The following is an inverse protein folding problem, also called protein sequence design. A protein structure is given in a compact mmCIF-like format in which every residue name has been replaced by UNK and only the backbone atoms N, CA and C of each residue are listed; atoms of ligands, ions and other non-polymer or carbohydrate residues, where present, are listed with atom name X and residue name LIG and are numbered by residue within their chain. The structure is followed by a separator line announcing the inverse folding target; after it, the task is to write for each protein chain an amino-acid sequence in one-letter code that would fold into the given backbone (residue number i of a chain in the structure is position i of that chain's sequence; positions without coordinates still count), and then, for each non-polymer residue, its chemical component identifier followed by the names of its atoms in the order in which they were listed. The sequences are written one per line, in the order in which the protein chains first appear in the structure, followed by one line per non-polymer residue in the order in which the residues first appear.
data_IF_413057058750
#
_entry.id   IF_413057058750
#
_cell.length_a   1.000
_cell.length_b   1.000
_cell.length_c   1.000
_cell.angle_alpha   90.00
_cell.angle_beta   90.00
_cell.angle_gamma   90.00
#
_symmetry.space_group_name_H-M   'P 1'
#
loop_
_entity.id
_entity.type
_entity.pdbx_description
1 polymer ?
#
# COMPACT_ATOMS: atom_id res chain seq x y z
N UNK A 1 10.72 8.06 20.27
CA UNK A 1 10.27 6.64 20.36
C UNK A 1 11.22 6.01 19.62
N UNK A 2 12.61 5.51 19.74
CA UNK A 2 13.02 5.46 18.53
C UNK A 2 12.08 3.50 18.10
N UNK A 3 11.75 3.95 16.31
CA UNK A 3 11.87 2.48 15.59
C UNK A 3 12.91 1.78 16.00
N UNK A 4 12.62 0.48 16.75
CA UNK A 4 13.28 -0.04 16.35
C UNK A 4 13.46 -0.95 15.04
N UNK A 5 14.75 -1.22 14.34
CA UNK A 5 14.92 -1.73 12.42
C UNK A 5 14.17 -3.07 13.47
N UNK A 6 13.62 -2.97 13.00
CA UNK A 6 12.98 -4.22 12.55
C UNK A 6 13.30 -5.03 11.40
N UNK A 7 14.07 -6.13 11.83
CA UNK A 7 14.13 -6.88 10.16
C UNK A 7 13.03 -7.90 9.92
N UNK A 8 13.21 -7.64 8.42
CA UNK A 8 12.23 -8.96 8.05
C UNK A 8 12.02 -10.20 8.32
N UNK A 9 11.07 -11.03 8.47
CA UNK A 9 11.57 -12.36 8.56
C UNK A 9 11.58 -13.09 7.53
N UNK A 10 12.19 -14.28 7.15
CA UNK A 10 11.83 -15.11 6.15
C UNK A 10 10.61 -15.57 6.27
N UNK A 11 10.18 -15.82 7.17
CA UNK A 11 8.51 -16.25 6.96
C UNK A 11 7.49 -14.99 6.77
N UNK A 12 6.92 -15.43 5.11
CA UNK A 12 6.04 -14.33 4.66
C UNK A 12 4.94 -13.92 5.50
N UNK A 13 4.34 -15.57 6.37
CA UNK A 13 3.15 -15.21 6.94
C UNK A 13 3.58 -14.33 8.46
N UNK A 14 4.59 -14.19 8.88
CA UNK A 14 4.83 -13.59 9.91
C UNK A 14 4.98 -12.04 9.47
N UNK A 15 5.71 -11.41 8.16
CA UNK A 15 5.76 -10.37 7.77
C UNK A 15 4.24 -9.72 7.59
N UNK A 16 3.74 -10.83 6.88
CA UNK A 16 1.90 -10.53 6.53
C UNK A 16 1.30 -9.92 8.01
N UNK A 17 1.24 -11.14 8.61
CA UNK A 17 0.42 -10.87 10.52
C UNK A 17 0.86 -9.25 10.93
N UNK A 18 2.58 -9.08 11.02
CA UNK A 18 2.69 -7.67 11.72
C UNK A 18 2.82 -6.43 10.58
N UNK A 19 2.62 -6.18 9.72
CA UNK A 19 2.17 -5.49 8.68
C UNK A 19 0.67 -5.26 8.63
N UNK A 20 0.00 -6.40 9.00
CA UNK A 20 -1.68 -6.09 9.03
C UNK A 20 -1.83 -5.71 10.15
N UNK A 21 -1.52 -6.16 11.24
CA UNK A 21 -1.32 -5.29 12.54
C UNK A 21 -1.16 -3.80 12.70
N UNK A 22 0.20 -3.71 11.56
CA UNK A 22 0.73 -2.04 11.56
C UNK A 22 -0.22 -0.84 10.52
N UNK A 23 -1.21 -1.90 9.90
CA UNK A 23 -1.78 -1.35 9.68
C UNK A 23 -2.84 -1.54 9.62
N UNK A 24 -3.85 -2.49 10.86
CA UNK A 24 -5.23 -2.87 11.22
C UNK A 24 -6.62 -2.09 11.42
N UNK A 25 -5.97 -0.17 11.24
CA UNK A 25 -6.79 0.31 11.18
C UNK A 25 -7.39 1.19 9.65
N UNK A 26 -6.71 1.23 8.61
CA UNK A 26 -5.86 2.21 7.41
C UNK A 26 -6.93 1.50 6.38
N UNK A 27 -7.82 1.52 5.87
CA UNK A 27 -8.38 1.23 4.54
C UNK A 27 -7.87 1.05 3.61
N UNK A 28 -6.46 1.65 3.12
CA UNK A 28 -5.90 2.01 2.00
C UNK A 28 -4.29 0.68 1.88
N UNK A 29 -4.39 0.30 3.40
CA UNK A 29 -3.13 -0.56 2.73
C UNK A 29 -3.64 -1.84 2.27
N UNK A 30 -2.90 -2.52 0.94
CA UNK A 30 -3.25 -3.40 0.67
C UNK A 30 -2.34 -4.81 -0.10
N UNK A 31 -3.21 -6.16 0.41
CA UNK A 31 -2.11 -6.89 0.99
C UNK A 31 -2.96 -8.12 0.00
N UNK A 32 -2.28 -8.42 -1.53
CA UNK A 32 -2.61 -9.45 -2.13
C UNK A 32 -1.34 -10.67 -2.32
N UNK A 33 -1.94 -12.06 -1.64
CA UNK A 33 -1.26 -13.51 -1.72
C UNK A 33 -1.48 -14.11 -2.85
N UNK A 34 -0.50 -14.62 -3.54
CA UNK A 34 -0.35 -15.24 -4.77
C UNK A 34 0.38 -16.82 -4.33
N UNK A 35 0.47 -17.93 -5.46
CA UNK A 35 1.62 -18.52 -5.57
C UNK A 35 2.42 -18.46 -6.90
N UNK A 36 3.84 -18.99 -6.77
CA UNK A 36 4.64 -18.55 -7.83
C UNK A 36 4.58 -20.07 -8.56
N UNK A 37 5.00 -20.22 -9.56
CA UNK A 37 4.61 -21.77 -10.01
C UNK A 37 6.16 -22.65 -10.12
N UNK A 38 6.45 -22.97 -8.58
CA UNK A 38 7.35 -23.72 -8.51
C UNK A 38 7.03 -25.37 -8.01
N UNK A 39 8.20 -26.09 -7.85
CA UNK A 39 7.78 -27.67 -7.59
C UNK A 39 7.02 -28.02 -6.86
N UNK A 40 7.02 -26.94 -5.33
CA UNK A 40 6.33 -27.14 -4.22
C UNK A 40 5.11 -26.14 -4.46
N UNK A 41 4.93 -25.39 -5.14
CA UNK A 41 4.10 -24.31 -5.16
C UNK A 41 4.58 -23.26 -3.93
N UNK A 42 5.36 -22.23 -4.07
CA UNK A 42 6.29 -20.93 -3.08
C UNK A 42 5.09 -19.70 -2.99
N UNK A 43 4.91 -19.36 -1.92
CA UNK A 43 4.50 -18.49 -1.78
C UNK A 43 4.91 -17.08 -1.72
N UNK A 44 4.25 -16.11 -1.88
CA UNK A 44 4.50 -14.52 -2.77
C UNK A 44 3.28 -14.12 -2.08
N UNK A 45 3.70 -12.73 -2.04
CA UNK A 45 2.65 -11.52 -1.66
C UNK A 45 3.08 -10.23 -2.23
N UNK A 46 2.22 -9.32 -2.86
CA UNK A 46 2.81 -7.91 -2.84
C UNK A 46 2.00 -7.08 -2.04
N UNK A 47 2.29 -6.09 -1.49
CA UNK A 47 2.01 -4.99 -0.68
C UNK A 47 1.96 -3.68 -1.30
N UNK A 48 0.73 -2.96 -1.02
CA UNK A 48 0.23 -1.31 -1.67
C UNK A 48 0.02 -0.71 -1.22
N UNK A 49 -0.25 0.66 -1.45
CA UNK A 49 -1.24 1.45 -0.73
C UNK A 49 -2.31 2.07 -1.92
N UNK A 50 -3.19 1.88 -1.53
CA UNK A 50 -4.75 2.27 -2.41
C UNK A 50 -4.62 3.74 -3.60
N UNK A 51 -4.53 3.34 -4.71
CA UNK A 51 -4.28 5.28 -5.08
C UNK A 51 -2.92 5.39 -5.43
N UNK A 52 -2.00 4.92 -4.79
CA UNK A 52 -0.57 5.35 -5.22
C UNK A 52 0.07 4.56 -6.13
N UNK A 53 -0.65 3.47 -5.98
CA UNK A 53 0.35 2.36 -7.06
C UNK A 53 -0.91 2.52 -8.63
N UNK A 54 -0.01 2.27 -9.50
CA UNK A 54 -0.89 1.70 -10.50
C UNK A 54 -1.33 0.14 -10.69
N UNK A 55 -2.81 -0.23 -10.41
CA UNK A 55 -3.14 -1.79 -10.19
C UNK A 55 -2.94 -1.96 -11.59
N UNK A 56 -3.75 -1.77 -12.44
CA UNK A 56 -3.35 -2.05 -14.06
C UNK A 56 -1.76 -2.91 -14.58
N UNK A 57 -1.01 -1.87 -14.25
CA UNK A 57 0.55 -2.17 -14.58
C UNK A 57 0.76 -2.82 -13.65
N UNK A 58 0.57 -2.83 -12.24
CA UNK A 58 1.10 -4.26 -11.03
C UNK A 58 0.31 -5.71 -11.69
N UNK A 59 -0.88 -5.84 -12.20
CA UNK A 59 -1.43 -6.82 -12.53
C UNK A 59 -1.06 -7.41 -14.04
N UNK A 60 -0.43 -6.48 -15.00
CA UNK A 60 -0.20 -7.05 -16.01
C UNK A 60 1.61 -7.04 -16.20
N UNK A 61 2.30 -6.47 -15.77
CA UNK A 61 3.98 -6.12 -15.96
C UNK A 61 4.32 -6.66 -14.75
N UNK A 62 3.53 -7.10 -13.95
CA UNK A 62 4.44 -7.57 -12.76
C UNK A 62 3.24 -9.09 -11.98
N UNK A 63 2.64 -9.24 -11.84
CA UNK A 63 1.87 -9.97 -11.08
C UNK A 63 1.73 -11.38 -12.14
N UNK A 64 1.21 -11.04 -13.27
CA UNK A 64 0.91 -12.13 -14.50
C UNK A 64 1.94 -12.62 -15.02
N UNK A 65 3.67 -11.62 -15.47
CA UNK A 65 4.32 -12.54 -15.19
C UNK A 65 5.23 -13.70 -14.55
N UNK A 66 5.39 -13.25 -13.07
CA UNK A 66 5.62 -14.01 -11.66
C UNK A 66 4.96 -15.32 -12.06
N UNK A 67 3.52 -15.18 -12.18
CA UNK A 67 2.13 -16.37 -12.22
C UNK A 67 2.76 -17.04 -13.36
N UNK A 68 2.74 -16.48 -14.26
CA UNK A 68 3.06 -17.05 -16.08
C UNK A 68 4.44 -17.90 -16.31
N UNK A 69 5.64 -17.22 -15.31
CA UNK A 69 7.07 -18.06 -15.04
C UNK A 69 6.63 -19.70 -14.62
N UNK A 70 7.31 -20.39 -15.41
CA UNK A 70 7.96 -21.63 -14.37
C UNK A 70 9.42 -21.40 -14.12
N UNK A 71 9.50 -21.95 -12.38
CA UNK A 71 10.27 -21.86 -11.52
C UNK A 71 11.12 -23.22 -11.35
N UNK A 72 12.05 -23.31 -11.58
CA UNK A 72 13.37 -24.79 -11.33
C UNK A 72 13.34 -24.97 -9.15
N UNK A 73 13.72 -23.60 -8.85
CA UNK A 73 14.08 -23.64 -7.25
C UNK A 73 12.90 -23.16 -6.32
N UNK A 74 12.95 -23.99 -5.00
CA UNK A 74 11.91 -23.48 -4.53
C UNK A 74 12.55 -22.61 -3.21
N UNK A 75 13.96 -22.21 -3.58
CA UNK A 75 14.04 -21.36 -3.00
C UNK A 75 14.10 -19.70 -2.87
N UNK A 76 13.21 -18.97 -1.59
CA UNK A 76 12.58 -18.02 -1.58
C UNK A 76 13.34 -16.77 -2.54
N UNK A 77 14.70 -16.70 -1.60
CA UNK A 77 15.81 -15.84 -2.01
C UNK A 77 16.61 -15.92 -4.01
N UNK A 78 16.44 -16.84 -4.31
CA UNK A 78 17.00 -17.02 -5.30
C UNK A 78 15.85 -17.12 -6.42
N UNK A 79 14.06 -17.21 -6.09
CA UNK A 79 13.45 -16.82 -6.71
C UNK A 79 12.69 -15.15 -6.81
N UNK A 80 13.34 -14.24 -6.30
CA UNK A 80 13.36 -13.01 -6.07
C UNK A 80 14.41 -12.14 -6.58
N UNK A 81 15.01 -12.87 -6.76
CA UNK A 81 16.55 -12.70 -7.66
C UNK A 81 16.06 -12.81 -9.54
N UNK A 82 15.67 -14.08 -9.40
CA UNK A 82 15.32 -14.37 -11.05
C UNK A 82 13.93 -13.50 -11.39
N UNK A 83 13.28 -13.14 -10.65
CA UNK A 83 12.09 -12.14 -10.55
C UNK A 83 12.77 -10.94 -10.92
N UNK A 84 13.62 -10.24 -10.12
CA UNK A 84 14.01 -8.99 -9.96
C UNK A 84 14.68 -9.00 -11.55
N UNK A 85 15.18 -10.17 -12.32
CA UNK A 85 16.85 -10.14 -13.05
C UNK A 85 16.03 -10.11 -14.58
N UNK A 86 14.91 -11.26 -14.33
CA UNK A 86 14.32 -12.08 -16.11
C UNK A 86 13.29 -11.96 -15.96
N UNK A 87 12.27 -11.56 -14.97
CA UNK A 87 10.68 -11.67 -15.14
C UNK A 87 10.16 -10.53 -14.95
N UNK A 88 10.40 -9.77 -14.39
CA UNK A 88 9.81 -8.12 -14.65
C UNK A 88 10.65 -7.15 -15.09
N UNK A 89 9.95 -6.58 -15.72
CA UNK A 89 10.24 -5.31 -17.17
C UNK A 89 10.32 -4.45 -16.43
N UNK A 90 10.28 -3.55 -15.30
CA UNK A 90 9.97 -2.39 -14.41
C UNK A 90 11.19 -1.82 -14.70
N UNK A 91 11.49 -0.26 -14.71
CA UNK A 91 12.69 0.31 -14.88
C UNK A 91 13.20 0.65 -13.54
N UNK A 92 12.20 1.18 -12.45
CA UNK A 92 12.74 1.16 -11.12
C UNK A 92 12.47 0.22 -10.40
N UNK A 93 13.58 -0.62 -9.52
CA UNK A 93 13.62 -1.73 -8.91
C UNK A 93 14.47 -1.43 -7.29
N UNK A 94 14.17 -1.79 -6.24
CA UNK A 94 14.93 -1.30 -4.78
C UNK A 94 14.82 -2.65 -4.32
N UNK A 95 16.05 -3.24 -3.73
CA UNK A 95 15.70 -4.04 -2.62
C UNK A 95 15.25 -3.52 -0.98
N UNK A 96 14.43 -4.10 -0.60
CA UNK A 96 13.77 -3.48 0.51
C UNK A 96 14.83 -4.89 1.41
N UNK A 97 15.54 -4.32 2.79
CA UNK A 97 15.89 -4.98 3.35
C UNK A 97 15.74 -4.92 4.73
N UNK A 98 15.09 -3.82 5.37
CA UNK A 98 14.74 -3.22 6.86
C UNK A 98 12.97 -3.10 6.69
N UNK A 99 12.26 -2.73 7.63
CA UNK A 99 10.84 -1.94 7.83
C UNK A 99 10.62 -1.00 7.78
N UNK A 100 12.35 -0.24 7.51
CA UNK A 100 12.24 1.19 8.02
C UNK A 100 12.20 1.55 6.09
N UNK A 101 12.74 1.16 5.19
CA UNK A 101 13.01 1.30 4.18
C UNK A 101 11.57 0.57 3.18
N UNK A 102 11.05 -0.12 3.94
CA UNK A 102 9.80 -0.81 3.53
C UNK A 102 8.89 0.39 3.84
N UNK A 103 8.56 0.90 4.92
CA UNK A 103 7.52 1.88 4.75
C UNK A 103 7.66 2.80 4.11
N UNK A 104 8.98 3.12 3.97
CA UNK A 104 9.58 4.50 3.05
C UNK A 104 9.06 4.22 1.92
N UNK A 105 9.25 3.30 1.08
CA UNK A 105 9.25 2.69 0.00
C UNK A 105 7.56 2.72 -0.22
N UNK A 106 7.27 1.91 0.58
CA UNK A 106 5.35 1.56 0.46
C UNK A 106 4.93 2.99 0.50
N UNK A 107 4.92 3.84 1.31
CA UNK A 107 4.20 5.39 1.48
C UNK A 107 4.66 6.08 0.03
N UNK A 108 5.69 5.80 -0.40
CA UNK A 108 5.84 6.36 -1.45
C UNK A 108 5.28 6.08 -2.80
N UNK A 109 4.10 4.81 -2.89
CA UNK A 109 4.01 4.13 -4.02
C UNK A 109 4.12 3.46 -4.81
N UNK A 110 5.52 2.40 -4.01
CA UNK A 110 5.71 1.51 -4.50
C UNK A 110 5.02 0.44 -4.39
N UNK A 111 4.64 -0.81 -5.01
CA UNK A 111 4.31 -2.08 -4.78
C UNK A 111 5.90 -2.83 -4.26
N UNK A 112 5.60 -3.56 -3.64
CA UNK A 112 6.40 -3.97 -2.87
C UNK A 112 6.36 -5.89 -2.88
N UNK A 113 7.58 -6.70 -3.44
CA UNK A 113 6.62 -8.09 -3.08
C UNK A 113 7.60 -8.91 -2.03
N UNK A 114 7.12 -9.63 -1.81
CA UNK A 114 8.06 -10.43 -1.15
C UNK A 114 7.77 -12.06 -1.01
N UNK A 115 8.57 -12.83 -0.58
CA UNK A 115 8.68 -14.37 -1.41
C UNK A 115 8.68 -15.05 -0.47
N UNK A 116 8.43 -16.35 0.47
CA UNK A 116 8.45 -16.91 1.71
C UNK A 116 9.38 -17.99 1.25
N UNK A 117 10.47 -17.34 2.28
CA UNK A 117 11.86 -17.82 2.99
C UNK A 117 12.97 -17.18 2.41
N UNK A 118 12.61 -15.93 1.86
CA UNK A 118 13.47 -14.50 1.78
C UNK A 118 12.97 -13.80 2.89
N UNK A 119 14.05 -12.84 3.06
CA UNK A 119 13.55 -11.73 4.15
C UNK A 119 14.09 -10.39 3.83
N UNK A 120 14.55 -10.48 2.54
CA UNK A 120 14.73 -9.72 1.83
C UNK A 120 13.66 -9.12 0.69
N UNK A 121 12.87 -8.20 0.35
CA UNK A 121 11.74 -7.79 -0.45
C UNK A 121 12.13 -7.32 -1.75
N UNK A 122 12.03 -7.02 -2.47
CA UNK A 122 11.48 -5.89 -3.79
C UNK A 122 10.32 -5.10 -3.95
N UNK A 123 10.60 -3.71 -4.03
CA UNK A 123 10.44 -2.83 -4.48
C UNK A 123 10.11 -2.43 -6.11
N UNK A 124 9.23 -1.92 -6.29
CA UNK A 124 8.89 -2.38 -7.11
C UNK A 124 8.52 -0.58 -7.94
N UNK A 125 8.70 0.43 -8.84
CA UNK A 125 8.52 1.91 -8.80
C UNK A 125 7.66 1.74 -10.18
N UNK A 126 6.03 1.90 -9.63
CA UNK A 126 4.32 1.89 -10.32
C UNK A 126 3.96 3.09 -9.75
N UNK A 127 4.51 4.01 -9.54
CA UNK A 127 3.61 4.98 -8.92
C UNK A 127 3.11 5.79 -10.58
N UNK A 128 1.60 5.26 -10.31
CA UNK A 128 0.56 5.43 -10.92
C UNK A 128 -0.62 6.69 -10.65
N UNK A 129 -0.41 8.02 -10.46
CA UNK A 129 -1.63 8.70 -9.93
C UNK A 129 -2.81 8.92 -11.51
N UNK A 130 -3.39 8.45 -11.35
CA UNK A 130 -4.65 8.87 -12.30
C UNK A 130 -5.10 9.97 -11.49
N UNK A 131 -4.33 10.96 -12.44
CA UNK A 131 -4.25 12.40 -12.46
C UNK A 131 -5.15 12.89 -14.13
N UNK A 132 -6.62 12.49 -13.81
CA UNK A 132 -7.61 13.12 -14.31
C UNK A 132 -7.90 14.62 -13.68
N UNK A 133 -7.13 15.63 -14.48
CA UNK A 133 -7.52 16.76 -14.06
C UNK A 133 -8.06 17.18 -12.76
N UNK A 134 -6.71 17.40 -11.79
CA UNK A 134 -7.29 18.28 -10.51
C UNK A 134 -7.91 19.36 -10.95
N UNK A 135 -9.62 19.63 -11.61
CA UNK A 135 -9.38 21.07 -11.79
C UNK A 135 -9.43 22.08 -10.74
N UNK A 136 -9.28 23.24 -10.62
CA UNK A 136 -8.55 24.23 -9.54
C UNK A 136 -10.93 24.16 -9.40
N UNK A 137 -10.78 24.49 -7.74
CA UNK A 137 -12.31 24.62 -7.12
C UNK A 137 -12.55 26.06 -7.68
N UNK A 138 -13.73 26.36 -8.48
CA UNK A 138 -13.94 27.60 -9.07
C UNK A 138 -14.11 28.59 -8.50
N UNK A 139 -14.52 28.73 -6.75
CA UNK A 139 -14.81 29.22 -5.64
C UNK A 139 -13.57 29.84 -4.90
N UNK A 140 -12.01 29.42 -5.07
CA UNK A 140 -11.07 29.74 -4.53
C UNK A 140 -9.77 29.46 -5.14
N UNK A 141 -9.35 30.38 -5.61
CA UNK A 141 -8.42 30.65 -6.66
C UNK A 141 -7.34 31.10 -5.19
N UNK A 142 -6.58 30.11 -4.42
CA UNK A 142 -5.40 30.77 -3.64
C UNK A 142 -4.18 31.24 -4.70
N UNK A 143 -3.59 32.30 -4.25
CA UNK A 143 -2.59 33.15 -5.13
C UNK A 143 -1.01 32.27 -5.26
N UNK A 144 -1.22 31.31 -3.99
CA UNK A 144 0.29 31.17 -3.78
C UNK A 144 0.01 29.59 -2.54
N UNK A 145 0.23 28.06 -2.90
CA UNK A 145 -0.09 26.88 -2.32
C UNK A 145 -0.64 26.01 -3.31
N UNK A 146 -0.97 24.50 -2.82
CA UNK A 146 -1.38 23.71 -4.06
C UNK A 146 -2.82 24.18 -4.17
N UNK A 147 -2.92 24.02 -5.65
CA UNK A 147 -3.58 24.26 -6.24
C UNK A 147 -4.85 23.27 -6.34
N UNK A 148 -4.13 21.43 -5.61
CA UNK A 148 -4.92 20.17 -5.25
C UNK A 148 -6.51 20.71 -4.47
N UNK A 149 -7.87 20.71 -4.94
CA UNK A 149 -8.61 20.12 -4.22
C UNK A 149 -9.11 19.37 -4.44
N UNK A 150 -10.12 18.56 -3.30
CA UNK A 150 -10.92 17.27 -3.23
C UNK A 150 -11.88 17.40 -4.37
N UNK A 151 -12.00 15.84 -4.36
CA UNK A 151 -13.23 16.04 -5.85
C UNK A 151 -14.19 14.50 -5.11
N UNK A 152 -15.39 14.44 -5.84
CA UNK A 152 -15.84 13.29 -5.77
C UNK A 152 -15.92 12.46 -5.34
N UNK A 153 -14.68 11.94 -5.54
CA UNK A 153 -14.51 10.28 -5.31
C UNK A 153 -13.46 10.15 -3.79
N UNK A 154 -13.66 9.81 -2.98
CA UNK A 154 -13.33 9.64 -1.49
C UNK A 154 -11.72 8.77 -1.73
N UNK A 155 -11.79 7.89 -2.22
CA UNK A 155 -10.90 7.13 -2.65
C UNK A 155 -9.27 7.86 -3.54
N UNK A 156 -9.89 8.99 -4.02
CA UNK A 156 -8.63 10.17 -4.79
C UNK A 156 -7.90 11.28 -3.94
N UNK A 157 -9.29 11.18 -3.11
CA UNK A 157 -9.11 12.47 -1.40
C UNK A 157 -7.93 11.73 -0.64
N UNK A 158 -8.13 10.69 -0.37
CA UNK A 158 -7.51 9.57 0.71
C UNK A 158 -6.16 9.52 -0.19
N UNK A 159 -5.71 9.21 -1.65
CA UNK A 159 -4.46 9.50 -2.21
C UNK A 159 -4.24 10.97 -2.01
N UNK A 160 -4.56 12.39 -2.18
CA UNK A 160 -4.05 13.18 -2.01
C UNK A 160 -3.48 13.28 -0.46
N UNK A 161 -4.09 13.02 0.62
CA UNK A 161 -3.76 13.23 1.79
C UNK A 161 -2.54 12.25 1.94
N UNK A 162 -2.50 11.06 1.79
CA UNK A 162 -1.22 9.64 2.03
C UNK A 162 -0.40 10.80 1.13
N UNK A 163 -0.34 11.10 -0.16
CA UNK A 163 0.71 11.61 -0.75
C UNK A 163 1.72 12.73 0.05
N UNK A 164 0.93 13.79 0.84
CA UNK A 164 1.25 14.65 1.93
C UNK A 164 1.97 13.89 3.04
N UNK A 165 0.99 13.27 3.43
CA UNK A 165 1.23 12.29 5.36
C UNK A 165 1.78 10.94 5.09
N UNK A 166 3.49 10.99 4.33
CA UNK A 166 4.37 9.73 4.48
C UNK A 166 4.15 8.70 5.58
N UNK A 167 3.35 9.05 6.69
CA UNK A 167 3.33 8.42 7.72
C UNK A 167 2.61 7.10 7.77
N UNK A 168 3.07 5.56 8.78
CA UNK A 168 2.03 4.80 8.59
C UNK A 168 1.02 4.90 9.96
N UNK A 169 1.24 5.65 10.83
CA UNK A 169 0.24 6.15 11.80
C UNK A 169 -1.16 7.28 11.48
N UNK A 170 -0.81 7.55 9.88
CA UNK A 170 -2.48 7.95 9.74
C UNK A 170 -3.15 7.05 8.81
N UNK A 171 -4.27 6.86 9.55
CA UNK A 171 -5.41 6.07 9.34
C UNK A 171 -6.34 6.60 8.76
N UNK A 172 -6.78 5.60 7.78
CA UNK A 172 -8.31 5.85 7.22
C UNK A 172 -9.04 4.68 7.34
N UNK A 173 -10.58 5.23 7.72
CA UNK A 173 -11.15 4.04 8.53
C UNK A 173 -12.52 4.79 7.49
N UNK A 174 -12.83 3.61 7.29
CA UNK A 174 -14.33 3.61 6.42
C UNK A 174 -15.42 3.14 6.77
N UNK A 175 -16.50 4.36 7.14
CA UNK A 175 -17.35 3.92 7.59
C UNK A 175 -18.79 4.20 6.28
N UNK A 176 -19.73 3.56 6.84
CA UNK A 176 -21.33 3.71 5.98
C UNK A 176 -21.80 4.54 6.69
N UNK A 177 -23.08 5.26 6.60
CA UNK A 177 -23.75 6.40 7.50
C UNK A 177 -25.06 6.52 6.46
N UNK A 178 -26.30 6.38 7.03
CA UNK A 178 -27.66 6.72 6.68
C UNK A 178 -28.25 5.10 6.30
N UNK A 179 -29.52 4.92 6.44
CA UNK A 179 -30.42 3.46 5.97
C UNK A 179 -30.71 3.24 4.77
N UNK A 180 -30.91 4.33 4.00
CA UNK A 180 -31.53 4.78 2.71
C UNK A 180 -29.95 5.00 1.75
N UNK A 181 -29.37 5.90 2.17
CA UNK A 181 -28.24 6.84 1.19
C UNK A 181 -26.96 5.69 1.37
N UNK A 182 -26.63 4.79 2.38
CA UNK A 182 -25.57 4.24 2.50
C UNK A 182 -24.34 4.90 2.20
N UNK A 183 -24.21 6.42 2.57
CA UNK A 183 -23.28 6.79 2.12
C UNK A 183 -21.87 6.53 2.53
N UNK A 184 -20.54 6.24 2.03
CA UNK A 184 -19.40 6.24 2.43
C UNK A 184 -18.81 7.33 3.05
N UNK A 185 -18.24 7.09 4.28
CA UNK A 185 -17.59 8.52 4.62
C UNK A 185 -16.01 7.52 5.24
N UNK A 186 -15.01 8.51 5.22
CA UNK A 186 -13.93 7.94 5.49
C UNK A 186 -13.48 9.32 7.18
N UNK A 187 -13.23 8.64 8.12
CA UNK A 187 -12.26 8.91 9.15
C UNK A 187 -10.79 8.92 8.83
N UNK A 188 -10.07 10.30 8.35
CA UNK A 188 -8.81 10.58 8.64
C UNK A 188 -8.14 11.04 9.93
N UNK A 189 -7.39 10.73 10.30
CA UNK A 189 -6.60 10.79 11.44
C UNK A 189 -4.95 9.83 11.89
N UNK A 190 -4.60 11.06 12.50
CA UNK A 190 -3.63 10.23 12.92
C UNK A 190 -3.47 9.90 14.17
N UNK A 191 -3.25 8.29 14.48
CA UNK A 191 -3.46 7.29 15.20
C UNK A 191 -2.51 7.38 16.75
N UNK A 192 -1.71 8.09 17.00
CA UNK A 192 -0.63 8.69 18.02
C UNK A 192 -1.30 9.67 18.64
N UNK A 193 -2.12 10.56 17.69
CA UNK A 193 -2.10 11.99 18.23
C UNK A 193 -3.98 12.05 18.43
N UNK A 194 -4.37 11.24 18.52
CA UNK A 194 -6.27 11.33 18.40
C UNK A 194 -6.36 10.26 19.53
N UNK A 195 -7.50 11.25 20.24
CA UNK A 195 -8.30 10.62 21.65
C UNK A 195 -8.58 8.98 21.39
N UNK A 196 -8.99 8.14 21.65
CA UNK A 196 -9.71 7.10 21.58
C UNK A 196 -11.07 7.17 22.05
N UNK A 197 -11.61 8.03 22.72
CA UNK A 197 -12.43 8.73 23.55
C UNK A 197 -13.23 9.38 22.28
N UNK A 198 -12.90 10.55 21.72
CA UNK A 198 -13.26 11.49 20.78
C UNK A 198 -13.84 10.94 19.60
N UNK A 199 -12.76 9.72 19.12
CA UNK A 199 -12.77 9.07 17.98
C UNK A 199 -14.47 7.90 18.50
N UNK A 200 -14.55 7.40 19.67
CA UNK A 200 -16.31 6.52 19.74
C UNK A 200 -16.80 7.61 19.76
N UNK A 201 -16.89 8.80 20.33
CA UNK A 201 -18.08 9.37 20.91
C UNK A 201 -18.51 10.28 19.19
N UNK A 202 -17.44 10.46 18.27
CA UNK A 202 -17.69 10.85 16.62
C UNK A 202 -18.58 9.92 16.31
N UNK A 203 -17.99 8.40 16.01
CA UNK A 203 -18.60 7.07 15.40
C UNK A 203 -20.02 7.67 16.04
N UNK A 204 -20.25 7.22 17.38
CA UNK A 204 -21.74 7.41 17.87
C UNK A 204 -22.35 8.29 17.25
N UNK A 205 -21.84 9.39 17.31
CA UNK A 205 -22.86 10.40 16.63
C UNK A 205 -23.27 10.69 15.00
N UNK A 206 -22.01 9.74 14.00
CA UNK A 206 -22.60 9.58 12.93
C UNK A 206 -22.93 8.30 11.99
N UNK A 207 -23.35 7.35 13.23
CA UNK A 207 -24.19 6.21 13.20
C UNK A 207 -25.41 6.19 13.93
#
# INVERSE_FOLDING_TARGET
MLLLVMYMDKSLKKNILDFKEMFSSSADFTIREFKINTPKGKNAAVFTMEGMCNKETLAISVINPIMGCRYRSDNGCELLEVIKTSVITASEMVDVKDTEMFLTLLMSGFAIIAVDGCQNMLAIGLQGFSFRSVSEPSGETIQRGSREGFVEPLRINMTLIRRRIKSPKLVFEMMTVGTLSKTQICLCYLSDRTSKQMLKKLKEELG
#
